data_IF_211617073300
#
_entry.id   IF_211617073300
#
_cell.length_a   1.000
_cell.length_b   1.000
_cell.length_c   1.000
_cell.angle_alpha   90.00
_cell.angle_beta   90.00
_cell.angle_gamma   90.00
#
_symmetry.space_group_name_H-M   'P 1'
#
loop_
_entity.id
_entity.type
_entity.pdbx_description
1 polymer ?
#
# COMPACT_ATOMS: atom_id res chain seq x y z
N UNK A 1 -11.50 5.76 3.19
CA UNK A 1 -10.68 5.46 2.55
C UNK A 1 -9.11 5.52 2.41
N UNK A 2 -8.28 4.59 2.67
CA UNK A 2 -7.01 5.26 2.54
C UNK A 2 -6.59 5.17 1.25
N UNK A 3 -6.20 6.39 0.18
CA UNK A 3 -5.72 6.73 -0.77
C UNK A 3 -4.05 7.23 -0.60
N UNK A 4 -3.43 6.24 -1.73
CA UNK A 4 -2.30 7.54 -1.80
C UNK A 4 -1.83 6.79 -3.08
N UNK A 5 -0.70 7.73 -3.72
CA UNK A 5 -0.58 7.74 -5.22
C UNK A 5 1.54 7.68 -5.13
N UNK A 6 1.72 6.36 -6.35
CA UNK A 6 3.32 6.55 -6.34
C UNK A 6 3.60 6.56 -7.76
N UNK A 7 4.14 7.98 -7.43
CA UNK A 7 4.78 8.96 -8.55
C UNK A 7 5.74 7.91 -8.84
N UNK A 8 6.32 7.44 -10.38
CA UNK A 8 7.24 6.53 -10.73
C UNK A 8 8.19 7.49 -12.01
N UNK A 9 7.15 8.75 -12.72
CA UNK A 9 8.33 9.12 -13.60
C UNK A 9 7.35 10.57 -14.02
N UNK A 10 8.02 11.62 -14.05
CA UNK A 10 8.04 13.03 -14.04
C UNK A 10 7.82 14.15 -12.75
N UNK A 11 6.77 14.44 -12.96
CA UNK A 11 6.22 16.17 -12.17
C UNK A 11 5.00 16.61 -12.40
N UNK A 12 4.68 17.04 -11.05
CA UNK A 12 2.93 17.15 -10.76
C UNK A 12 2.74 17.83 -9.53
N UNK A 13 1.50 18.69 -9.48
CA UNK A 13 1.03 19.00 -8.15
C UNK A 13 -0.14 17.99 -8.20
N UNK A 14 0.25 17.52 -6.93
CA UNK A 14 -1.12 16.73 -6.16
C UNK A 14 -1.99 17.18 -5.20
N UNK A 15 -3.18 17.98 -5.93
CA UNK A 15 -4.10 18.59 -4.46
C UNK A 15 -3.36 19.82 -3.75
N UNK A 16 -2.54 20.54 -4.81
CA UNK A 16 -1.89 22.03 -4.09
C UNK A 16 -0.46 21.12 -3.39
N UNK A 17 0.16 20.29 -3.88
CA UNK A 17 1.28 19.60 -3.01
C UNK A 17 2.09 19.22 -4.20
N UNK A 18 3.00 19.86 -5.05
CA UNK A 18 4.02 19.45 -6.16
C UNK A 18 5.12 18.42 -5.79
N UNK A 19 5.23 17.49 -6.63
CA UNK A 19 6.17 16.21 -6.29
C UNK A 19 6.72 16.02 -7.62
N UNK A 20 8.04 15.58 -7.14
CA UNK A 20 8.72 14.58 -8.80
C UNK A 20 9.01 13.36 -8.32
N UNK A 21 9.08 12.76 -9.16
CA UNK A 21 9.28 11.38 -9.19
C UNK A 21 10.88 11.25 -8.66
N UNK A 22 11.07 10.34 -7.61
CA UNK A 22 10.31 9.09 -7.49
C UNK A 22 9.36 9.10 -5.99
N UNK A 23 8.40 9.70 -5.95
CA UNK A 23 7.14 9.64 -4.55
C UNK A 23 6.45 9.11 -4.14
N UNK A 24 6.39 8.48 -3.01
CA UNK A 24 4.86 8.06 -2.59
C UNK A 24 4.07 9.56 -1.67
N UNK A 25 2.97 9.62 -2.16
CA UNK A 25 2.07 10.89 -1.52
C UNK A 25 0.89 10.01 -0.92
N UNK A 26 0.96 10.74 -0.02
CA UNK A 26 -0.48 9.66 1.00
C UNK A 26 -1.88 10.88 0.88
N UNK A 27 -2.76 10.70 0.49
CA UNK A 27 -4.03 11.80 0.69
C UNK A 27 -4.69 11.18 1.88
N UNK A 28 -5.44 13.00 2.19
CA UNK A 28 -5.75 12.64 3.65
C UNK A 28 -7.56 12.42 3.23
N UNK A 29 -8.41 12.67 4.05
CA UNK A 29 -10.18 12.98 3.85
C UNK A 29 -10.55 13.47 2.94
N UNK A 30 -11.45 13.19 2.22
CA UNK A 30 -11.65 13.94 0.82
C UNK A 30 -12.35 12.65 -0.20
N UNK A 31 -13.12 13.54 -1.00
CA UNK A 31 -13.88 12.64 -2.54
C UNK A 31 -12.75 12.74 -3.49
N UNK A 32 -12.17 13.44 -4.08
CA UNK A 32 -12.11 13.42 -4.88
C UNK A 32 -10.52 13.64 -5.06
N UNK A 33 -9.24 13.78 -5.84
CA UNK A 33 -7.98 13.70 -6.24
C UNK A 33 -7.37 14.65 -6.92
N UNK A 34 -6.97 15.32 -7.41
CA UNK A 34 -6.72 16.85 -8.34
C UNK A 34 -5.49 16.56 -8.42
N UNK A 35 -5.38 16.06 -9.60
CA UNK A 35 -3.61 15.98 -10.14
C UNK A 35 -3.29 16.73 -11.73
N UNK A 36 -2.22 17.91 -11.54
CA UNK A 36 -2.18 18.57 -12.43
C UNK A 36 -0.57 18.13 -13.05
N UNK A 37 -0.22 17.53 -14.43
CA UNK A 37 1.12 17.39 -14.64
C UNK A 37 2.41 18.20 -14.82
N UNK A 38 3.60 18.58 -14.79
CA UNK A 38 4.31 19.55 -15.04
C UNK A 38 4.88 19.73 -16.79
N UNK A 39 5.31 20.13 -17.34
CA UNK A 39 5.80 19.84 -18.70
C UNK A 39 6.65 18.81 -18.78
N UNK A 40 6.65 17.71 -18.40
CA UNK A 40 7.19 16.56 -18.76
C UNK A 40 6.20 15.48 -18.53
N UNK A 41 5.29 15.69 -18.45
CA UNK A 41 4.12 14.65 -17.70
C UNK A 41 4.12 14.40 -16.63
N UNK A 42 3.12 13.20 -15.70
CA UNK A 42 3.46 12.64 -14.14
C UNK A 42 2.75 11.53 -14.96
N UNK A 43 3.71 10.13 -14.02
CA UNK A 43 2.89 8.68 -14.58
C UNK A 43 3.00 8.10 -13.21
N UNK A 44 1.73 8.17 -13.16
CA UNK A 44 2.14 7.29 -11.40
C UNK A 44 0.54 5.95 -11.31
N UNK A 45 0.85 5.72 -9.99
CA UNK A 45 -0.09 4.60 -9.66
C UNK A 45 -1.20 5.41 -8.48
N UNK A 46 -1.86 4.66 -8.59
CA UNK A 46 -3.44 5.32 -7.57
C UNK A 46 -4.15 4.55 -7.06
N UNK A 47 -3.99 4.10 -5.74
CA UNK A 47 -4.31 2.68 -5.08
C UNK A 47 -4.94 3.72 -3.93
N UNK A 48 -6.13 2.98 -3.66
CA UNK A 48 -7.53 3.49 -2.81
C UNK A 48 -8.30 2.12 -2.30
N UNK A 49 -8.39 2.02 -0.70
CA UNK A 49 -9.03 0.58 0.02
C UNK A 49 -9.71 1.47 0.78
N UNK A 50 -10.61 1.10 1.27
CA UNK A 50 -11.39 0.68 2.70
C UNK A 50 -10.08 -0.07 4.03
N UNK A 51 -10.15 0.96 4.72
CA UNK A 51 -9.28 0.13 5.61
C UNK A 51 -10.17 -1.14 6.40
N UNK A 52 -9.19 -2.36 6.77
CA UNK A 52 -9.83 -3.52 7.01
C UNK A 52 -9.79 -3.08 9.05
N UNK A 53 -9.28 -2.31 9.32
CA UNK A 53 -9.33 -2.10 10.48
C UNK A 53 -8.86 -3.18 11.62
N UNK A 54 -8.29 -4.30 11.29
CA UNK A 54 -7.68 -5.28 12.23
C UNK A 54 -6.24 -4.78 12.17
N UNK A 55 -6.00 -5.43 13.13
CA UNK A 55 -4.69 -5.71 13.37
C UNK A 55 -3.87 -6.17 13.03
N UNK A 56 -2.13 -5.59 12.55
CA UNK A 56 -1.86 -6.51 11.68
C UNK A 56 -0.40 -7.15 12.25
N UNK A 57 0.13 -8.17 12.58
CA UNK A 57 1.47 -8.82 12.87
C UNK A 57 1.95 -9.09 11.53
N UNK A 58 3.11 -8.75 11.68
CA UNK A 58 4.18 -9.09 10.33
C UNK A 58 5.66 -9.90 10.48
N UNK A 59 5.39 -10.92 10.10
CA UNK A 59 7.20 -11.55 10.61
C UNK A 59 7.48 -12.28 9.21
N UNK A 60 8.62 -11.55 8.22
CA UNK A 60 9.28 -11.98 6.91
C UNK A 60 7.91 -11.98 6.33
N UNK A 61 8.00 -13.31 5.40
CA UNK A 61 6.47 -12.70 4.19
C UNK A 61 5.24 -13.26 4.68
N UNK A 62 5.40 -13.38 6.07
CA UNK A 62 3.81 -13.86 6.73
C UNK A 62 3.24 -11.99 6.86
N UNK A 63 2.01 -11.72 7.06
CA UNK A 63 0.63 -10.74 7.40
C UNK A 63 0.24 -11.96 8.01
N UNK A 64 -0.32 -11.49 9.38
CA UNK A 64 -1.51 -12.20 10.22
C UNK A 64 -1.84 -11.27 10.77
N UNK A 65 -3.04 -11.56 11.60
CA UNK A 65 -3.87 -10.57 12.56
C UNK A 65 -2.97 -10.41 14.07
N UNK A 66 -2.62 -11.75 14.49
CA UNK A 66 -2.04 -11.78 16.07
C UNK A 66 -0.62 -12.49 15.73
N UNK A 67 0.01 -12.28 16.82
CA UNK A 67 1.50 -13.13 17.10
C UNK A 67 2.12 -14.16 17.01
N UNK A 68 0.88 -15.17 17.85
CA UNK A 68 -0.11 -16.52 17.60
C UNK A 68 0.39 -17.20 16.29
N UNK A 69 -1.00 -16.35 15.53
CA UNK A 69 -1.01 -16.82 13.99
C UNK A 69 0.63 -16.68 13.19
N UNK A 70 1.55 -15.81 13.41
CA UNK A 70 2.73 -15.71 12.92
C UNK A 70 3.04 -17.21 13.40
N UNK A 71 3.33 -17.21 14.83
CA UNK A 71 3.96 -18.44 15.41
C UNK A 71 3.23 -19.75 14.81
N UNK A 72 2.53 -19.96 14.52
CA UNK A 72 1.66 -21.21 13.86
C UNK A 72 1.90 -21.11 12.37
N UNK A 73 1.55 -19.98 11.50
CA UNK A 73 2.42 -19.81 10.14
C UNK A 73 3.41 -20.27 10.08
N UNK A 74 4.78 -20.18 10.49
CA UNK A 74 5.99 -20.62 10.70
C UNK A 74 6.24 -22.03 10.62
N UNK A 75 5.37 -22.15 12.11
CA UNK A 75 5.51 -24.07 12.24
C UNK A 75 4.81 -24.75 10.94
N UNK A 76 3.95 -24.32 10.68
CA UNK A 76 3.87 -24.63 9.27
C UNK A 76 4.44 -24.90 7.84
N UNK A 77 4.67 -24.08 8.21
CA UNK A 77 5.69 -23.85 6.60
C UNK A 77 7.13 -24.52 6.92
N UNK A 78 7.53 -24.60 8.38
CA UNK A 78 8.68 -25.65 8.56
C UNK A 78 8.03 -26.93 8.67
N UNK A 79 6.59 -27.19 9.04
CA UNK A 79 6.11 -28.91 9.01
C UNK A 79 6.02 -29.10 7.34
N UNK A 80 5.99 -28.45 6.47
CA UNK A 80 5.19 -28.59 5.02
C UNK A 80 4.14 -28.78 4.80
N UNK A 81 3.40 -28.16 5.74
CA UNK A 81 1.23 -28.06 5.59
C UNK A 81 1.20 -26.57 5.68
N UNK A 82 1.44 -25.55 5.43
CA UNK A 82 1.34 -24.45 5.13
C UNK A 82 0.02 -24.04 3.92
N UNK A 83 0.30 -24.89 2.97
CA UNK A 83 -0.61 -24.89 1.78
C UNK A 83 -1.40 -25.53 1.91
N UNK A 84 -2.56 -25.16 2.33
CA UNK A 84 -4.36 -26.28 2.60
C UNK A 84 -4.78 -26.15 1.10
N UNK A 85 -4.95 -27.34 0.63
CA UNK A 85 -5.46 -27.68 -0.72
C UNK A 85 -7.11 -27.21 -0.09
N UNK A 86 -8.14 -26.64 -0.63
CA UNK A 86 -9.34 -26.50 -0.38
C UNK A 86 -9.93 -27.57 -1.35
#
# INVERSE_FOLDING_TARGET
>A
HTAFAYLYFGDGDFGGTFASATRLLIFGAGETIQVTADKIGAKFLLISGKPLGEPIARYGPFVMNTQQEIMEAVKELRDGTFIKHG
#
